data_IF_891095435364
#
_entry.id   IF_891095435364
#
_cell.length_a   1.000
_cell.length_b   1.000
_cell.length_c   1.000
_cell.angle_alpha   90.00
_cell.angle_beta   90.00
_cell.angle_gamma   90.00
#
_symmetry.space_group_name_H-M   'P 1'
#
loop_
_entity.id
_entity.type
_entity.pdbx_description
1 polymer ?
#
# COMPACT_ATOMS: atom_id res chain seq x y z
N UNK A 1 36.69 -0.23 -11.07
CA UNK A 1 34.94 -1.22 -11.03
C UNK A 1 35.08 -1.84 -10.53
N UNK A 2 35.12 -2.90 -9.37
CA UNK A 2 35.11 -3.90 -9.06
C UNK A 2 33.39 -4.59 -9.43
N UNK A 3 33.50 -5.71 -10.11
CA UNK A 3 31.88 -6.05 -10.73
C UNK A 3 31.69 -6.76 -9.39
N UNK A 4 31.93 -6.82 -7.93
CA UNK A 4 31.24 -7.33 -6.91
C UNK A 4 30.47 -6.61 -6.03
N UNK A 5 30.72 -5.22 -6.26
CA UNK A 5 29.34 -4.51 -5.74
C UNK A 5 28.28 -3.95 -6.47
N UNK A 6 27.59 -5.43 -7.64
CA UNK A 6 26.80 -5.24 -8.14
C UNK A 6 25.64 -6.36 -7.22
N UNK A 7 25.26 -5.48 -5.81
CA UNK A 7 24.17 -5.97 -5.45
C UNK A 7 22.52 -6.10 -6.21
N UNK A 8 21.70 -7.14 -6.35
CA UNK A 8 20.72 -7.26 -7.06
C UNK A 8 20.20 -6.21 -6.93
N UNK A 9 19.27 -5.54 -7.78
CA UNK A 9 17.94 -4.84 -7.24
C UNK A 9 16.97 -5.44 -6.32
N UNK A 10 16.73 -5.12 -5.45
CA UNK A 10 15.70 -5.28 -4.65
C UNK A 10 14.67 -6.16 -4.98
N UNK A 11 14.23 -7.04 -4.11
CA UNK A 11 12.77 -7.86 -5.55
C UNK A 11 11.66 -7.09 -5.15
N UNK A 12 10.64 -6.81 -6.21
CA UNK A 12 9.54 -6.05 -6.18
C UNK A 12 8.40 -6.70 -5.00
N UNK A 13 7.79 -6.11 -4.52
CA UNK A 13 6.40 -6.80 -3.84
C UNK A 13 5.67 -8.06 -4.27
N UNK A 14 5.66 -8.39 -5.38
CA UNK A 14 4.78 -9.25 -5.91
C UNK A 14 5.51 -10.28 -6.42
N UNK A 15 6.94 -10.61 -6.01
CA UNK A 15 8.38 -11.47 -6.82
C UNK A 15 7.95 -13.00 -6.09
N UNK A 16 7.99 -12.83 -4.83
CA UNK A 16 7.53 -13.72 -3.99
C UNK A 16 6.34 -14.29 -4.28
N UNK A 17 5.25 -13.64 -5.07
CA UNK A 17 3.86 -14.27 -5.21
C UNK A 17 3.81 -15.01 -6.70
N UNK A 18 5.18 -14.41 -7.74
CA UNK A 18 4.60 -14.70 -9.13
C UNK A 18 4.18 -16.48 -9.37
N UNK A 19 4.49 -17.35 -8.92
CA UNK A 19 3.30 -18.39 -8.98
C UNK A 19 1.98 -18.84 -8.38
N UNK A 20 1.76 -17.76 -7.43
CA UNK A 20 0.44 -17.89 -7.30
C UNK A 20 -0.16 -16.81 -8.01
N UNK A 21 0.20 -15.63 -8.35
CA UNK A 21 -0.50 -14.76 -9.64
C UNK A 21 -0.43 -15.32 -11.01
N UNK A 22 0.27 -16.08 -11.28
CA UNK A 22 -0.01 -17.10 -12.84
C UNK A 22 -0.70 -17.92 -12.89
N UNK A 23 -0.97 -18.78 -11.41
CA UNK A 23 -2.20 -19.50 -11.44
C UNK A 23 -3.69 -19.44 -11.25
N UNK A 24 -3.70 -17.46 -10.91
CA UNK A 24 -4.53 -16.75 -10.78
C UNK A 24 -5.87 -16.88 -11.87
N UNK A 25 -7.26 -17.05 -11.11
CA UNK A 25 -8.09 -17.43 -12.81
C UNK A 25 -8.06 -15.83 -13.02
N UNK A 26 -8.78 -15.56 -14.72
CA UNK A 26 -8.73 -14.03 -15.00
C UNK A 26 -9.86 -13.18 -14.25
N UNK A 27 -9.43 -12.07 -13.54
CA UNK A 27 -10.33 -11.26 -12.78
C UNK A 27 -11.05 -10.18 -13.65
N UNK A 28 -12.36 -9.80 -13.36
CA UNK A 28 -13.20 -9.05 -14.21
C UNK A 28 -12.90 -7.50 -13.04
N UNK A 29 -12.45 -6.81 -14.42
CA UNK A 29 -11.96 -5.16 -13.89
C UNK A 29 -13.41 -4.70 -13.84
N UNK A 30 -13.62 -3.72 -13.68
CA UNK A 30 -14.94 -2.46 -13.54
C UNK A 30 -14.30 -1.42 -14.62
N UNK A 31 -15.66 -0.43 -15.45
CA UNK A 31 -15.30 0.03 -16.51
C UNK A 31 -14.93 1.01 -15.77
N UNK A 32 -13.68 1.64 -17.05
CA UNK A 32 -12.93 3.22 -16.53
C UNK A 32 -14.09 4.28 -15.90
N UNK A 33 -14.95 4.78 -16.07
CA UNK A 33 -16.07 5.55 -15.91
C UNK A 33 -16.70 5.36 -14.35
N UNK A 34 -16.78 3.97 -13.79
CA UNK A 34 -16.94 3.52 -12.49
C UNK A 34 -15.93 3.41 -11.80
N UNK A 35 -14.42 3.81 -11.97
CA UNK A 35 -13.30 3.41 -11.46
C UNK A 35 -13.13 5.16 -11.12
N UNK A 36 -12.57 5.85 -12.37
CA UNK A 36 -13.00 7.24 -12.06
C UNK A 36 -13.86 7.82 -11.44
N UNK A 37 -14.82 7.35 -10.94
CA UNK A 37 -16.13 7.84 -10.18
C UNK A 37 -15.68 7.64 -9.10
N UNK A 38 -15.49 6.10 -8.54
CA UNK A 38 -14.92 5.76 -7.06
C UNK A 38 -13.42 6.42 -7.06
N UNK A 39 -12.52 6.48 -7.52
CA UNK A 39 -11.28 7.51 -7.24
C UNK A 39 -11.43 9.12 -6.98
N UNK A 40 -12.58 9.56 -7.61
CA UNK A 40 -12.35 10.76 -7.14
C UNK A 40 -13.71 11.15 -5.58
N UNK A 41 -13.95 9.99 -5.40
CA UNK A 41 -14.60 9.21 -3.77
C UNK A 41 -13.36 9.17 -3.03
N UNK A 42 -12.07 9.24 -3.52
CA UNK A 42 -11.38 8.67 -2.13
C UNK A 42 -10.86 9.81 -1.58
N UNK A 43 -11.50 10.14 0.11
CA UNK A 43 -10.98 10.73 1.02
C UNK A 43 -9.33 11.09 1.31
N UNK A 44 -9.14 10.00 1.04
CA UNK A 44 -7.10 9.87 1.28
C UNK A 44 -6.83 11.01 -0.16
N UNK A 45 -7.39 11.18 -0.96
CA UNK A 45 -6.98 12.09 -2.14
C UNK A 45 -7.13 13.38 -2.16
N UNK A 46 -8.37 13.42 -1.86
CA UNK A 46 -9.18 14.25 -1.65
C UNK A 46 -8.26 15.60 -0.67
N UNK A 47 -8.14 14.68 0.21
CA UNK A 47 -6.77 15.46 1.44
C UNK A 47 -5.58 15.68 1.18
N UNK A 48 -5.39 15.12 0.04
CA UNK A 48 -3.78 15.23 -0.30
C UNK A 48 -3.86 16.90 -1.23
N UNK A 49 -4.72 16.21 -2.36
CA UNK A 49 -5.01 17.41 -3.20
C UNK A 49 -5.17 18.86 -2.62
N UNK A 50 -6.27 18.71 -1.25
CA UNK A 50 -6.04 20.17 -0.68
C UNK A 50 -4.92 20.33 0.14
N UNK A 51 -4.27 19.78 0.49
CA UNK A 51 -2.95 19.89 1.22
C UNK A 51 -2.24 20.29 -0.35
N UNK A 52 -1.88 19.92 -1.53
CA UNK A 52 -0.97 20.37 -2.86
C UNK A 52 -1.50 21.91 -2.67
N UNK A 53 -2.97 22.03 -2.62
CA UNK A 53 -3.54 23.83 -3.00
C UNK A 53 -3.09 24.57 -2.25
N UNK A 54 -3.12 24.05 -0.39
CA UNK A 54 -2.78 24.78 0.57
C UNK A 54 -1.46 25.15 0.10
N UNK A 55 -0.02 24.42 -0.03
CA UNK A 55 1.56 24.65 -0.33
C UNK A 55 1.17 25.48 -1.72
N UNK A 56 0.17 26.15 -2.82
CA UNK A 56 0.07 27.00 -3.53
C UNK A 56 -0.40 28.17 -3.26
N UNK A 57 -1.35 28.35 -1.92
CA UNK A 57 -1.66 29.57 -1.80
C UNK A 57 -0.75 29.77 -0.45
N UNK A 58 -0.10 29.08 0.19
CA UNK A 58 1.09 30.01 1.08
C UNK A 58 2.24 30.19 0.04
N UNK A 59 1.86 30.14 -1.47
CA UNK A 59 3.35 30.71 -2.55
C UNK A 59 4.59 29.85 -2.01
N UNK A 60 4.15 28.70 -2.19
CA UNK A 60 5.40 27.84 -2.33
C UNK A 60 5.84 27.81 -3.85
N UNK A 61 7.31 27.29 -3.85
CA UNK A 61 7.45 27.45 -5.48
C UNK A 61 9.18 26.26 -5.50
N UNK A 62 9.17 26.56 -6.80
CA UNK A 62 9.98 24.96 -7.03
C UNK A 62 11.70 25.35 -6.01
N UNK A 63 11.85 26.62 -6.41
CA UNK A 63 13.37 26.78 -4.83
C UNK A 63 13.11 27.01 -3.19
N UNK A 64 11.71 26.44 -2.80
CA UNK A 64 11.31 25.89 -1.61
C UNK A 64 11.47 24.53 -1.10
N UNK A 65 11.62 24.66 0.17
CA UNK A 65 11.44 23.30 1.03
C UNK A 65 10.31 23.12 2.00
N UNK A 66 10.20 21.70 1.87
CA UNK A 66 8.66 21.76 2.65
C UNK A 66 9.17 22.12 4.84
N UNK A 67 8.16 22.30 5.05
CA UNK A 67 8.69 22.57 6.38
C UNK A 67 9.26 21.62 7.17
N UNK A 68 10.07 22.26 8.36
CA UNK A 68 11.00 20.74 9.10
C UNK A 68 10.44 20.29 10.35
N UNK A 69 9.42 21.02 10.99
CA UNK A 69 8.67 20.47 11.67
C UNK A 69 7.13 20.28 11.22
N UNK A 70 6.64 19.22 10.09
CA UNK A 70 5.68 18.59 9.85
C UNK A 70 5.08 17.76 11.20
N UNK A 71 4.03 17.57 11.36
CA UNK A 71 3.26 16.56 12.22
C UNK A 71 3.72 15.32 11.42
N UNK A 72 3.29 14.18 12.39
CA UNK A 72 3.35 12.67 11.70
C UNK A 72 1.90 12.74 10.94
N UNK A 73 0.74 13.19 11.00
CA UNK A 73 -0.51 13.08 10.26
C UNK A 73 -0.32 14.17 8.87
N UNK A 74 0.45 15.17 9.02
CA UNK A 74 0.94 16.15 8.11
C UNK A 74 1.96 15.60 7.06
N UNK A 75 3.07 14.93 7.23
CA UNK A 75 3.92 13.85 7.03
C UNK A 75 3.21 12.60 5.84
N UNK A 76 2.31 12.22 6.37
CA UNK A 76 1.46 11.14 5.97
C UNK A 76 0.58 11.99 4.81
N UNK A 77 0.23 13.34 4.83
CA UNK A 77 -0.84 13.95 3.98
C UNK A 77 0.48 14.05 2.60
N UNK A 78 1.18 14.98 3.05
CA UNK A 78 2.52 15.37 2.10
C UNK A 78 3.00 13.95 1.16
N UNK A 79 3.31 12.56 1.92
CA UNK A 79 3.67 11.90 1.47
C UNK A 79 2.79 11.04 0.18
N UNK A 80 1.63 11.12 0.90
CA UNK A 80 0.57 10.36 -0.40
C UNK A 80 0.31 11.80 -1.77
N UNK A 81 0.55 12.88 -1.29
CA UNK A 81 0.19 14.23 -2.51
C UNK A 81 1.37 13.86 -3.09
N UNK A 82 2.67 13.52 -3.27
CA UNK A 82 3.53 13.23 -3.62
C UNK A 82 3.82 12.41 -4.60
N UNK A 83 3.35 10.85 -3.90
CA UNK A 83 3.04 9.41 -4.62
C UNK A 83 1.82 9.78 -5.35
N UNK A 84 0.51 10.30 -4.68
CA UNK A 84 -0.49 10.92 -6.48
C UNK A 84 0.07 11.38 -6.90
N UNK A 85 1.12 12.46 -7.02
CA UNK A 85 1.82 13.78 -7.79
C UNK A 85 0.74 14.67 -8.17
N UNK A 86 0.27 15.32 -6.74
CA UNK A 86 -0.37 16.41 -6.64
C UNK A 86 0.95 17.20 -6.33
N UNK A 87 1.87 17.20 -5.69
CA UNK A 87 2.35 17.65 -5.19
C UNK A 87 3.98 17.36 -5.55
N UNK A 88 4.84 18.33 -6.20
CA UNK A 88 6.20 17.82 -6.36
C UNK A 88 6.91 18.10 -4.73
N UNK A 89 8.17 17.64 -4.84
CA UNK A 89 8.72 17.51 -3.77
C UNK A 89 10.59 17.52 -3.94
N UNK A 90 10.84 17.02 -5.56
CA UNK A 90 12.48 16.82 -5.27
C UNK A 90 12.54 17.74 -5.88
N UNK A 91 12.02 18.71 -6.70
CA UNK A 91 12.65 19.86 -7.71
C UNK A 91 11.83 21.27 -6.95
N UNK A 92 11.47 20.92 -6.03
CA UNK A 92 11.11 21.91 -4.97
C UNK A 92 9.53 21.53 -4.21
N UNK A 93 8.95 22.04 -3.78
CA UNK A 93 7.48 21.56 -2.36
C UNK A 93 6.46 23.08 -3.21
N UNK A 94 5.59 22.01 -4.38
CA UNK A 94 4.73 23.28 -5.29
C UNK A 94 3.46 22.06 -5.41
N UNK A 95 2.18 22.29 -5.43
CA UNK A 95 1.06 22.16 -6.24
C UNK A 95 1.70 21.98 -7.44
N UNK A 96 0.87 20.74 -8.03
CA UNK A 96 1.14 20.20 -9.11
C UNK A 96 -0.12 20.64 -10.70
N UNK A 97 -0.03 21.22 -11.61
CA UNK A 97 -1.28 20.99 -12.47
C UNK A 97 -2.18 20.10 -12.05
N UNK A 98 -2.00 18.91 -11.42
CA UNK A 98 -2.88 17.35 -11.21
C UNK A 98 -3.43 17.77 -10.02
N UNK A 99 -2.84 18.06 -9.09
CA UNK A 99 -3.19 18.36 -7.59
C UNK A 99 -4.28 19.48 -7.48
N UNK A 100 -4.11 20.54 -8.25
CA UNK A 100 -4.92 22.12 -8.83
C UNK A 100 -6.41 21.52 -9.45
N UNK A 101 -5.88 20.54 -10.23
CA UNK A 101 -7.23 20.12 -11.40
C UNK A 101 -8.50 19.25 -10.65
N UNK A 102 -8.01 18.50 -9.56
CA UNK A 102 -8.59 17.66 -8.67
C UNK A 102 -9.80 18.70 -7.86
N UNK A 103 -10.93 17.33 -7.97
CA UNK A 103 -11.27 16.38 -8.84
C UNK A 103 -11.73 15.90 -10.29
N UNK A 104 -11.45 17.14 -10.90
CA UNK A 104 -12.14 17.47 -12.62
C UNK A 104 -11.65 16.57 -13.78
N UNK A 105 -10.63 15.98 -13.05
CA UNK A 105 -9.43 15.35 -13.90
C UNK A 105 -10.18 14.09 -14.76
N UNK A 106 -9.79 13.56 -15.93
CA UNK A 106 -10.61 12.54 -17.01
C UNK A 106 -10.74 11.40 -16.05
N UNK A 107 -11.71 10.03 -16.24
CA UNK A 107 -11.69 9.05 -15.85
C UNK A 107 -10.60 8.58 -15.49
N UNK A 108 -9.81 8.32 -16.84
CA UNK A 108 -8.61 7.69 -16.89
C UNK A 108 -7.30 7.81 -15.87
N UNK A 109 -7.30 9.32 -16.18
CA UNK A 109 -6.47 10.13 -15.14
C UNK A 109 -6.64 10.18 -13.54
N UNK A 110 -7.79 10.00 -13.04
CA UNK A 110 -8.33 9.34 -11.81
C UNK A 110 -7.71 8.29 -11.36
N UNK A 111 -8.10 6.96 -12.33
CA UNK A 111 -7.67 5.90 -11.86
C UNK A 111 -6.56 5.77 -12.01
N UNK A 112 -5.49 6.41 -12.41
CA UNK A 112 -4.33 6.40 -12.25
C UNK A 112 -3.45 6.65 -11.34
N UNK A 113 -3.92 7.93 -11.12
CA UNK A 113 -3.30 8.95 -9.95
C UNK A 113 -4.11 7.95 -8.52
N UNK A 114 -5.07 7.21 -8.27
CA UNK A 114 -5.26 6.67 -7.48
C UNK A 114 -4.44 5.47 -7.14
N UNK A 115 -4.20 4.51 -8.65
CA UNK A 115 -3.10 3.94 -8.45
C UNK A 115 -1.95 3.99 -8.18
N UNK A 116 -1.52 4.98 -8.45
CA UNK A 116 -0.21 6.03 -8.23
C UNK A 116 -0.13 5.94 -6.65
N UNK A 117 -0.89 6.67 -5.59
CA UNK A 117 -1.03 7.32 -4.38
C UNK A 117 -1.31 5.53 -3.63
N UNK A 118 -1.51 4.53 -4.19
CA UNK A 118 -1.84 3.42 -3.58
C UNK A 118 -0.13 2.61 -3.32
N UNK A 119 0.57 3.33 -4.18
CA UNK A 119 1.68 2.60 -3.74
C UNK A 119 2.40 3.14 -2.39
N UNK A 120 1.93 4.34 -1.62
CA UNK A 120 2.07 4.28 -0.36
C UNK A 120 1.33 3.61 0.58
N UNK A 121 0.39 3.00 0.37
CA UNK A 121 -0.40 1.95 0.99
C UNK A 121 0.40 0.58 0.89
N UNK A 122 0.96 0.20 -0.30
CA UNK A 122 1.44 -0.84 -0.44
C UNK A 122 3.34 -1.18 0.38
N UNK A 123 3.92 0.33 0.19
CA UNK A 123 4.20 0.40 0.84
C UNK A 123 4.96 0.71 2.46
N UNK A 124 4.01 1.52 3.05
CA UNK A 124 3.94 1.23 4.26
C UNK A 124 4.07 0.42 5.14
N UNK A 125 4.93 0.44 5.79
CA UNK A 125 5.76 -0.85 6.55
C UNK A 125 4.50 -0.93 8.12
N UNK A 126 4.19 -2.48 8.01
CA UNK A 126 3.01 -2.13 9.37
C UNK A 126 4.45 -2.44 10.48
N UNK A 127 5.27 -2.51 10.35
CA UNK A 127 6.20 -2.60 11.72
C UNK A 127 6.42 -1.25 12.10
N UNK A 128 6.27 0.27 11.44
CA UNK A 128 6.22 1.78 11.82
C UNK A 128 5.01 1.65 12.96
N UNK A 129 4.15 0.91 13.01
CA UNK A 129 2.86 1.38 13.59
C UNK A 129 3.15 0.17 14.65
N UNK A 130 4.15 -1.01 14.84
CA UNK A 130 4.31 -1.49 15.70
C UNK A 130 5.56 -0.91 17.03
N UNK A 131 5.55 -1.28 18.27
CA UNK A 131 6.54 -0.70 19.20
C UNK A 131 7.45 -1.63 18.88
N UNK A 132 8.47 -1.41 17.77
CA UNK A 132 9.56 -2.35 18.20
C UNK A 132 10.61 -2.60 18.60
N UNK A 133 10.77 -1.37 19.72
CA UNK A 133 11.64 -0.88 20.51
C UNK A 133 11.27 -2.11 22.21
N UNK A 134 9.91 -2.41 21.79
CA UNK A 134 9.44 -3.21 23.10
C UNK A 134 9.51 -4.79 22.53
N UNK A 135 9.94 -5.21 20.89
CA UNK A 135 9.59 -6.30 20.73
C UNK A 135 11.16 -6.68 20.42
N UNK A 136 12.07 -5.30 20.08
CA UNK A 136 13.54 -6.17 20.17
C UNK A 136 14.25 -6.35 21.45
N UNK A 137 13.28 -5.71 22.90
CA UNK A 137 14.42 -6.04 24.11
C UNK A 137 13.18 -7.69 24.28
N UNK A 138 12.13 -8.32 23.73
CA UNK A 138 11.65 -9.79 23.08
C UNK A 138 12.69 -10.45 22.56
N UNK A 139 13.23 -9.88 21.45
CA UNK A 139 14.29 -10.79 20.45
C UNK A 139 15.65 -9.99 20.12
N UNK A 140 16.18 -9.89 21.62
CA UNK A 140 17.66 -10.14 21.94
C UNK A 140 18.09 -11.53 22.07
N UNK A 141 17.76 -12.00 20.81
CA UNK A 141 18.30 -13.61 20.23
C UNK A 141 19.81 -13.15 18.95
N UNK A 142 20.74 -14.19 19.74
CA UNK A 142 21.94 -14.07 18.78
C UNK A 142 21.62 -14.34 17.09
N UNK A 143 21.95 -13.74 16.10
CA UNK A 143 21.74 -13.58 15.00
C UNK A 143 22.02 -14.89 14.20
N UNK A 144 23.05 -15.54 14.94
CA UNK A 144 23.73 -16.36 14.58
C UNK A 144 23.05 -17.71 15.19
N UNK A 145 22.40 -17.63 15.96
CA UNK A 145 21.65 -18.98 16.56
C UNK A 145 20.70 -20.08 15.10
N UNK A 146 20.89 -20.95 15.01
CA UNK A 146 20.13 -21.71 14.70
C UNK A 146 19.04 -21.83 14.40
N UNK A 147 18.12 -21.58 15.75
CA UNK A 147 16.84 -21.53 16.36
C UNK A 147 16.21 -19.79 16.46
N UNK A 148 16.97 -18.76 15.82
CA UNK A 148 16.98 -17.43 15.80
C UNK A 148 15.13 -17.62 14.85
N UNK A 149 14.53 -16.59 15.18
CA UNK A 149 13.19 -16.13 14.90
C UNK A 149 13.56 -14.96 13.80
N UNK A 150 12.87 -15.21 12.54
CA UNK A 150 12.71 -14.05 11.30
C UNK A 150 12.62 -12.77 12.26
N UNK A 151 13.66 -11.59 12.37
CA UNK A 151 13.66 -10.27 12.57
C UNK A 151 12.47 -10.20 11.97
N UNK A 152 11.58 -9.24 13.45
CA UNK A 152 10.05 -9.22 13.43
C UNK A 152 9.70 -8.11 11.47
N UNK A 153 10.89 -7.04 11.49
CA UNK A 153 10.73 -6.12 10.20
C UNK A 153 10.86 -6.86 8.84
N UNK A 154 11.42 -7.95 9.36
CA UNK A 154 11.42 -8.54 7.64
C UNK A 154 10.28 -9.99 7.51
N UNK A 155 9.39 -10.17 8.71
CA UNK A 155 8.31 -10.84 9.02
C UNK A 155 7.36 -10.22 8.21
N UNK A 156 7.50 -9.05 8.95
CA UNK A 156 5.89 -8.13 8.21
C UNK A 156 6.11 -7.23 7.31
N UNK A 157 7.30 -7.48 6.90
CA UNK A 157 8.27 -7.10 5.48
C UNK A 157 7.04 -7.84 4.55
N UNK A 158 5.97 -7.01 3.44
CA UNK A 158 5.50 -7.46 2.34
C UNK A 158 4.13 -8.07 2.46
N UNK A 159 3.86 -7.46 4.01
CA UNK A 159 2.72 -8.61 4.51
C UNK A 159 1.24 -7.44 3.31
N UNK A 160 1.19 -6.53 2.90
CA UNK A 160 0.47 -5.76 2.53
C UNK A 160 0.29 -6.62 1.42
N UNK A 161 1.03 -6.93 0.13
CA UNK A 161 0.98 -7.31 -0.88
C UNK A 161 0.73 -9.02 -0.50
N UNK A 162 1.16 -9.85 0.30
CA UNK A 162 1.06 -10.98 0.81
C UNK A 162 -0.77 -10.98 1.29
N UNK A 163 -1.31 -10.04 1.67
CA UNK A 163 -2.98 -9.68 1.73
C UNK A 163 -3.35 -9.92 0.27
N UNK A 164 -2.98 -8.83 -0.09
CA UNK A 164 -3.77 -8.32 -1.55
C UNK A 164 -3.44 -9.44 -2.78
N UNK A 165 -2.66 -10.36 -2.52
CA UNK A 165 -2.39 -11.80 -3.31
C UNK A 165 -3.42 -12.65 -2.84
N UNK A 166 -3.40 -12.36 -1.57
CA UNK A 166 -4.38 -13.90 -0.83
C UNK A 166 -6.01 -13.55 -0.95
N UNK A 167 -6.43 -12.06 -1.48
CA UNK A 167 -7.42 -11.30 -1.36
C UNK A 167 -7.96 -11.75 -3.07
N UNK A 168 -7.04 -11.58 -4.09
CA UNK A 168 -6.94 -11.88 -5.34
C UNK A 168 -7.71 -13.47 -5.70
N UNK A 169 -7.69 -14.58 -4.51
CA UNK A 169 -7.54 -15.55 -4.71
C UNK A 169 -9.63 -15.66 -4.62
N UNK A 170 -9.32 -15.09 -3.43
CA UNK A 170 -11.08 -14.69 -2.65
C UNK A 170 -12.00 -13.46 -3.50
N UNK A 171 -12.12 -13.51 -4.56
CA UNK A 171 -12.61 -12.00 -5.02
C UNK A 171 -14.49 -11.92 -4.52
N UNK A 172 -15.11 -13.01 -3.88
CA UNK A 172 -16.25 -12.74 -3.28
C UNK A 172 -16.29 -11.82 -1.81
N UNK A 173 -15.06 -12.22 -1.46
CA UNK A 173 -13.75 -11.91 0.38
C UNK A 173 -13.66 -13.16 0.64
N UNK A 174 -12.51 -12.69 1.83
CA UNK A 174 -12.24 -13.77 2.51
C UNK A 174 -12.66 -13.50 4.36
N UNK A 175 -13.14 -14.54 5.07
CA UNK A 175 -13.41 -14.11 6.27
C UNK A 175 -12.36 -13.76 6.86
N UNK A 176 -12.63 -12.40 8.06
CA UNK A 176 -10.91 -12.17 8.66
C UNK A 176 -10.67 -13.39 9.33
N UNK A 177 -10.96 -14.23 10.30
CA UNK A 177 -10.19 -15.31 10.58
C UNK A 177 -9.71 -16.09 9.36
N UNK A 178 -9.85 -16.22 8.49
CA UNK A 178 -9.40 -17.20 7.14
C UNK A 178 -8.04 -16.27 7.28
N UNK A 179 -8.21 -14.37 6.98
CA UNK A 179 -7.31 -13.81 6.01
C UNK A 179 -6.52 -13.59 7.22
N UNK A 180 -6.71 -13.23 8.68
CA UNK A 180 -5.76 -13.66 9.67
C UNK A 180 -4.79 -14.76 9.88
N UNK A 181 -5.38 -15.82 9.36
CA UNK A 181 -4.13 -17.58 8.90
C UNK A 181 -3.42 -17.16 8.60
N UNK A 182 -3.53 -16.59 7.02
CA UNK A 182 -2.62 -16.71 5.90
C UNK A 182 -1.90 -15.51 6.13
N UNK A 183 -2.43 -14.58 7.39
CA UNK A 183 -1.34 -13.35 7.50
C UNK A 183 -0.16 -14.11 8.47
N UNK A 184 -0.58 -14.55 9.66
CA UNK A 184 0.31 -15.41 10.53
C UNK A 184 1.08 -16.62 9.69
N UNK A 185 0.52 -17.17 9.02
CA UNK A 185 1.19 -17.95 7.84
C UNK A 185 2.44 -17.54 7.37
N UNK A 186 2.01 -16.29 6.51
CA UNK A 186 3.05 -15.10 5.80
C UNK A 186 4.27 -14.80 6.92
N UNK A 187 3.86 -14.49 8.08
CA UNK A 187 4.42 -13.47 8.91
C UNK A 187 5.58 -14.59 9.68
N UNK A 188 4.95 -16.12 9.83
CA UNK A 188 5.30 -17.06 10.30
C UNK A 188 4.49 -16.94 11.81
N UNK A 189 3.74 -18.29 11.94
CA UNK A 189 3.41 -18.33 13.43
C UNK A 189 3.22 -17.41 14.83
N UNK A 190 4.92 -18.29 15.38
CA UNK A 190 5.55 -17.80 16.32
C UNK A 190 5.26 -16.00 16.10
N UNK A 191 6.31 -15.34 15.25
CA UNK A 191 6.29 -13.97 14.99
C UNK A 191 4.92 -13.34 15.36
N UNK A 192 3.94 -14.10 14.69
CA UNK A 192 2.17 -13.22 14.92
C UNK A 192 1.58 -13.12 16.08
N UNK A 193 1.97 -14.00 16.96
CA UNK A 193 1.16 -14.93 18.18
C UNK A 193 2.02 -13.92 19.26
N UNK A 194 3.32 -13.82 19.16
CA UNK A 194 4.22 -13.18 19.87
C UNK A 194 3.77 -11.69 19.80
N UNK A 195 3.51 -11.14 18.29
CA UNK A 195 3.07 -9.37 18.09
C UNK A 195 1.45 -9.53 18.95
N UNK A 196 0.71 -10.38 18.88
CA UNK A 196 -0.68 -9.91 18.94
C UNK A 196 -0.85 -10.51 20.38
N UNK A 197 -0.25 -11.29 21.06
CA UNK A 197 0.24 -11.15 23.11
C UNK A 197 0.35 -9.81 23.16
N UNK A 198 1.23 -9.12 22.70
CA UNK A 198 1.60 -7.66 23.09
C UNK A 198 1.55 -6.45 22.97
N UNK A 199 0.75 -6.39 21.51
CA UNK A 199 0.28 -5.38 21.04
C UNK A 199 -0.90 -5.69 20.55
N UNK A 200 -1.57 -6.60 20.58
CA UNK A 200 -2.66 -6.91 19.71
C UNK A 200 -2.61 -7.05 18.34
N UNK A 201 -4.05 -7.54 17.84
CA UNK A 201 -4.21 -8.33 16.31
C UNK A 201 -3.65 -7.37 15.76
N UNK A 202 -2.35 -8.17 14.79
CA UNK A 202 -1.33 -7.12 13.44
C UNK A 202 -2.31 -6.85 12.85
N UNK A 203 -3.20 -7.73 11.88
CA UNK A 203 -4.26 -7.78 11.06
C UNK A 203 -4.97 -6.15 11.30
N UNK A 204 -4.93 -5.36 12.39
CA UNK A 204 -5.95 -4.39 12.33
C UNK A 204 -5.10 -3.62 12.10
N UNK A 205 -3.63 -2.72 12.28
CA UNK A 205 -3.41 -1.79 11.80
C UNK A 205 -2.57 -2.01 10.22
N UNK A 206 -2.68 -3.22 9.98
CA UNK A 206 -2.17 -3.39 8.59
C UNK A 206 -3.62 -3.14 7.92
N UNK A 207 -5.01 -3.72 7.77
CA UNK A 207 -6.17 -2.89 7.36
C UNK A 207 -6.55 -1.45 7.23
N UNK A 208 -6.08 -1.04 8.21
CA UNK A 208 -6.66 0.56 8.48
C UNK A 208 -6.67 1.25 7.10
N UNK A 209 -5.69 1.43 7.22
CA UNK A 209 -4.85 2.52 6.24
C UNK A 209 -5.68 1.80 4.61
N UNK A 210 -5.94 0.16 4.69
CA UNK A 210 -6.45 -0.09 3.27
C UNK A 210 -7.63 0.18 3.17
N UNK A 211 -8.49 0.20 4.42
CA UNK A 211 -10.00 0.98 4.55
C UNK A 211 -10.02 2.16 4.11
N UNK A 212 -9.37 3.04 4.76
CA UNK A 212 -9.30 4.08 4.58
C UNK A 212 -8.47 5.00 3.26
N UNK A 213 -7.94 4.25 2.61
CA UNK A 213 -7.96 4.52 1.47
C UNK A 213 -8.84 4.02 0.16
N UNK A 214 -9.68 2.89 0.68
CA UNK A 214 -10.78 2.23 -0.48
C UNK A 214 -10.37 1.43 -0.92
N UNK A 215 -9.25 0.89 -0.72
CA UNK A 215 -8.48 -0.41 -1.17
C UNK A 215 -9.64 -1.82 -0.79
N UNK A 216 -9.40 -1.62 0.67
CA UNK A 216 -10.77 -3.35 0.92
C UNK A 216 -11.69 -2.36 1.53
N UNK A 217 -12.72 -2.85 1.96
CA UNK A 217 -13.69 -2.92 2.58
C UNK A 217 -13.97 -4.24 3.80
N UNK A 218 -14.31 -3.97 4.70
CA UNK A 218 -14.37 -4.71 5.52
C UNK A 218 -16.59 -4.83 6.05
N UNK A 219 -16.91 -6.13 5.64
CA UNK A 219 -18.82 -6.64 5.78
C UNK A 219 -18.75 -7.58 6.05
N UNK A 220 -19.36 -7.78 7.30
CA UNK A 220 -20.08 -8.93 7.71
C UNK A 220 -19.16 -10.07 8.44
N UNK A 221 -17.70 -9.22 9.30
CA UNK A 221 -16.33 -9.79 8.80
C UNK A 221 -15.60 -10.76 8.42
N UNK A 222 -16.14 -10.24 7.25
CA UNK A 222 -15.20 -10.67 5.82
C UNK A 222 -14.54 -9.29 5.27
N UNK A 223 -13.45 -9.34 4.32
CA UNK A 223 -12.53 -8.39 4.33
C UNK A 223 -12.61 -8.88 2.56
N UNK A 224 -12.74 -7.68 1.77
CA UNK A 224 -12.97 -7.64 0.07
C UNK A 224 -12.37 -6.71 -0.60
N UNK A 225 -11.50 -7.06 -1.89
CA UNK A 225 -10.92 -5.92 -2.45
C UNK A 225 -12.62 -5.25 -3.37
N UNK A 226 -12.13 -3.72 -2.81
CA UNK A 226 -13.24 -3.06 -3.85
C UNK A 226 -13.02 -3.04 -4.94
N UNK A 227 -13.96 -2.71 -6.02
CA UNK A 227 -13.03 -2.56 -7.85
C UNK A 227 -11.92 -2.00 -8.10
N UNK A 228 -11.83 -1.14 -7.51
CA UNK A 228 -10.92 0.09 -7.55
C UNK A 228 -9.55 -0.22 -7.14
N UNK A 229 -9.65 -1.27 -5.31
CA UNK A 229 -8.73 -2.10 -5.22
C UNK A 229 -8.31 -3.21 -5.82
N UNK A 230 -9.14 -3.32 -6.52
CA UNK A 230 -9.09 -4.99 -7.27
C UNK A 230 -8.09 -4.24 -8.86
N UNK A 231 -8.51 -3.20 -8.92
CA UNK A 231 -7.86 -2.51 -10.26
C UNK A 231 -6.61 -1.94 -9.98
N UNK A 232 -6.03 -1.45 -8.30
CA UNK A 232 -5.29 -1.02 -8.38
C UNK A 232 -4.02 -1.72 -8.22
N UNK A 233 -4.33 -3.12 -7.13
CA UNK A 233 -3.69 -4.51 -7.14
C UNK A 233 -3.05 -5.18 -8.20
N UNK A 234 -4.18 -5.10 -9.59
CA UNK A 234 -3.44 -5.46 -10.77
C UNK A 234 -2.61 -4.70 -11.43
N UNK A 235 -2.74 -3.09 -11.19
CA UNK A 235 -2.04 -2.22 -12.24
C UNK A 235 -0.57 -2.57 -11.55
N UNK A 236 -0.53 -2.41 -9.96
CA UNK A 236 0.72 -2.88 -9.60
C UNK A 236 1.41 -3.78 -9.71
N UNK A 237 0.89 -4.85 -10.00
CA UNK A 237 1.22 -6.47 -10.45
C UNK A 237 2.02 -6.56 -11.81
N UNK A 238 1.37 -5.84 -12.61
CA UNK A 238 1.82 -5.22 -13.93
C UNK A 238 2.72 -4.62 -14.00
N UNK A 239 2.67 -3.54 -13.55
CA UNK A 239 3.75 -2.47 -13.31
C UNK A 239 5.21 -3.28 -12.80
N UNK A 240 5.32 -4.36 -11.92
CA UNK A 240 6.55 -5.03 -11.72
C UNK A 240 6.64 -5.98 -12.55
N UNK A 241 6.12 -6.35 -13.82
CA UNK A 241 6.35 -6.89 -14.60
C UNK A 241 5.45 -8.82 -14.88
N UNK A 242 4.81 -8.73 -13.72
CA UNK A 242 4.23 -10.01 -13.75
C UNK A 242 2.40 -9.90 -14.15
N UNK A 243 2.20 -11.36 -14.44
CA UNK A 243 0.82 -11.38 -15.16
C UNK A 243 -0.60 -11.46 -14.59
N UNK A 244 -1.51 -11.12 -14.21
CA UNK A 244 -2.83 -11.65 -14.06
C UNK A 244 -3.82 -11.32 -15.19
N UNK A 245 -4.65 -12.64 -15.60
CA UNK A 245 -5.48 -13.08 -16.92
C UNK A 245 -6.02 -11.67 -16.15
N UNK A 246 -6.78 -10.95 -17.29
CA UNK A 246 -8.11 -9.94 -16.97
C UNK A 246 -8.77 -9.56 -18.15
N UNK A 247 -10.41 -9.98 -18.26
CA UNK A 247 -11.19 -9.86 -18.88
C UNK A 247 -11.93 -8.60 -18.31
N UNK A 248 -11.63 -7.65 -19.81
CA UNK A 248 -12.37 -6.45 -19.87
C UNK A 248 -14.28 -6.89 -19.80
N UNK A 249 -15.04 -6.54 -18.71
CA UNK A 249 -16.29 -5.76 -19.14
C UNK A 249 -16.89 -5.00 -19.77
N UNK A 250 -16.47 -5.61 -20.97
CA UNK A 250 -17.50 -4.56 -22.24
C UNK A 250 -18.40 -3.72 -21.81
N UNK A 251 -17.95 -1.85 -21.77
CA UNK A 251 -18.46 -0.92 -20.93
C UNK A 251 -18.91 -0.39 -22.65
#
# INVERSE_FOLDING_TARGET
>A
MDLDDFEPPAPGFFDLHADVLAALPPVRLAGGRVLGADARQSAALRRAAEYARSAQDLGYGPDDLPRADLSEEEGTVSSLAASAGFLEVEEGFFATPRGVAWPDVPDAEAVETWAAGMYGALAGNVTDRLQTELLDELLDQDPDDEDALPNFNDAFHGLVPALLVTLLRAPGGMPLCELRRAAAEHTGQLSWDTVATHQGDPLTPTLEPLVEYGVVVVEDDAVRLTPLGLHGTVFHIRNEGHTVGSSSAAG
#
